data_IF_725310185013
#
_entry.id   IF_725310185013
#
_cell.length_a   1.000
_cell.length_b   1.000
_cell.length_c   1.000
_cell.angle_alpha   90.00
_cell.angle_beta   90.00
_cell.angle_gamma   90.00
#
_symmetry.space_group_name_H-M   'P 1'
#
loop_
_entity.id
_entity.type
_entity.pdbx_description
1 polymer ?
#
# COMPACT_ATOMS: atom_id res chain seq x y z
N UNK A 1 -5.06 51.49 -19.37
CA UNK A 1 -4.92 51.13 -20.53
C UNK A 1 -5.16 49.57 -20.45
N UNK A 2 -6.44 49.76 -21.75
CA UNK A 2 -6.82 48.40 -22.12
C UNK A 2 -6.15 47.51 -23.12
N UNK A 3 -5.78 46.21 -22.99
CA UNK A 3 -6.00 45.26 -24.03
C UNK A 3 -6.34 43.58 -23.58
N UNK A 4 -7.26 43.00 -23.28
CA UNK A 4 -7.94 42.53 -24.30
C UNK A 4 -7.31 41.02 -25.31
N UNK A 5 -8.21 39.45 -24.65
CA UNK A 5 -7.80 38.68 -25.68
C UNK A 5 -6.38 38.00 -25.21
N UNK A 6 -6.81 36.50 -25.56
CA UNK A 6 -7.58 35.63 -26.00
C UNK A 6 -7.85 34.38 -25.55
N UNK A 7 -8.56 33.53 -25.79
CA UNK A 7 -8.32 31.84 -25.36
C UNK A 7 -9.26 31.06 -26.86
N UNK A 8 -7.47 30.79 -26.74
CA UNK A 8 -7.64 29.29 -27.98
C UNK A 8 -6.75 28.30 -27.81
N UNK A 9 -7.53 27.26 -27.33
CA UNK A 9 -7.75 25.40 -27.85
C UNK A 9 -5.97 25.11 -28.63
N UNK A 10 -5.27 24.60 -27.79
CA UNK A 10 -4.64 23.33 -28.14
C UNK A 10 -3.14 23.01 -27.43
N UNK A 11 -3.19 21.77 -26.89
CA UNK A 11 -1.87 21.20 -26.83
C UNK A 11 -1.30 21.32 -25.10
N UNK A 12 -2.14 19.99 -24.47
CA UNK A 12 -1.55 19.86 -23.37
C UNK A 12 -0.20 20.39 -22.50
N UNK A 13 -0.17 20.69 -21.72
CA UNK A 13 1.00 20.23 -20.70
C UNK A 13 0.41 19.81 -19.54
N UNK A 14 0.28 18.39 -19.24
CA UNK A 14 0.05 17.46 -18.23
C UNK A 14 0.85 17.65 -17.02
N UNK A 15 0.62 18.95 -16.19
CA UNK A 15 2.19 18.86 -15.35
C UNK A 15 1.47 17.83 -14.00
N UNK A 16 2.59 16.55 -13.74
CA UNK A 16 2.53 15.79 -12.85
C UNK A 16 3.02 15.98 -11.94
N UNK A 17 2.14 16.70 -10.71
CA UNK A 17 2.63 15.96 -9.11
C UNK A 17 1.95 16.70 -8.47
N UNK A 18 0.65 16.15 -7.74
CA UNK A 18 -0.37 16.31 -6.32
C UNK A 18 -0.69 15.14 -6.25
N UNK A 19 -0.35 13.98 -6.05
CA UNK A 19 -0.48 13.04 -5.28
C UNK A 19 -1.21 13.16 -4.18
N UNK A 20 -2.47 12.29 -3.85
CA UNK A 20 -2.52 11.85 -2.66
C UNK A 20 -3.51 12.84 -1.12
N UNK A 21 -4.52 13.70 -1.70
CA UNK A 21 -5.89 13.67 -1.08
C UNK A 21 -7.11 13.75 -1.51
N UNK A 22 -7.14 13.26 -2.04
CA UNK A 22 -8.72 12.54 -2.79
C UNK A 22 -9.00 11.57 -1.93
N UNK A 23 -9.53 12.53 -0.67
CA UNK A 23 -10.35 11.72 0.31
C UNK A 23 -11.61 11.24 -0.50
N UNK A 24 -11.56 10.13 -0.43
CA UNK A 24 -12.80 8.56 -1.08
C UNK A 24 -13.61 8.81 -0.35
N UNK A 25 -14.89 10.17 -0.02
CA UNK A 25 -15.88 9.97 1.00
C UNK A 25 -16.95 9.13 -0.44
N UNK A 26 -16.90 8.35 -0.17
CA UNK A 26 -18.43 7.73 -0.83
C UNK A 26 -19.48 8.38 -0.41
N UNK A 27 -19.97 8.74 -0.98
CA UNK A 27 -22.03 9.74 -0.34
C UNK A 27 -22.70 8.48 0.22
N UNK A 28 -23.39 8.34 1.07
CA UNK A 28 -23.70 7.56 2.02
C UNK A 28 -25.42 7.14 0.99
N UNK A 29 -25.59 7.77 0.26
CA UNK A 29 -26.81 6.74 -0.73
C UNK A 29 -26.20 5.97 -1.97
N UNK A 30 -24.66 5.92 -1.93
CA UNK A 30 -24.13 5.50 -2.69
C UNK A 30 -24.70 3.97 -3.22
N UNK A 31 -24.56 3.47 -4.83
CA UNK A 31 -25.11 2.27 -4.75
C UNK A 31 -24.17 1.27 -4.17
N UNK A 32 -24.95 0.02 -3.93
CA UNK A 32 -24.30 -1.13 -3.00
C UNK A 32 -23.08 -1.50 -4.06
N UNK A 33 -22.94 -1.53 -5.98
CA UNK A 33 -21.95 -1.85 -6.19
C UNK A 33 -20.54 -1.07 -6.16
N UNK A 34 -20.93 0.60 -6.38
CA UNK A 34 -20.12 1.73 -6.13
C UNK A 34 -19.16 1.46 -4.83
N UNK A 35 -19.80 1.24 -3.62
CA UNK A 35 -18.98 0.39 -2.54
C UNK A 35 -18.14 -0.91 -2.65
N UNK A 36 -18.94 -1.58 -2.89
CA UNK A 36 -17.74 -2.52 -3.86
C UNK A 36 -17.08 -2.54 -4.28
N UNK A 37 -16.76 -1.38 -5.43
CA UNK A 37 -16.10 -1.28 -6.39
C UNK A 37 -14.49 -0.25 -5.63
N UNK A 38 -15.31 0.35 -4.93
CA UNK A 38 -14.73 1.56 -3.70
C UNK A 38 -13.88 0.55 -2.85
N UNK A 39 -14.51 -0.59 -1.92
CA UNK A 39 -13.38 -1.47 -1.14
C UNK A 39 -12.87 -2.52 -2.15
N UNK A 40 -12.36 -2.36 -3.06
CA UNK A 40 -11.69 -3.10 -4.42
C UNK A 40 -10.85 -2.45 -3.96
N UNK A 41 -10.48 -0.82 -4.85
CA UNK A 41 -9.66 0.24 -4.48
C UNK A 41 -9.30 -0.03 -3.14
N UNK A 42 -9.66 0.54 -1.98
CA UNK A 42 -9.30 0.39 -0.95
C UNK A 42 -7.78 -0.72 -0.23
N UNK A 43 -8.65 -2.61 -1.31
CA UNK A 43 -7.64 -3.42 -0.65
C UNK A 43 -6.77 -3.08 -1.72
N UNK A 44 -6.85 -2.88 -2.99
CA UNK A 44 -5.93 -3.10 -3.48
C UNK A 44 -4.92 -1.49 -3.32
N UNK A 45 -5.13 -0.44 -2.13
CA UNK A 45 -4.48 0.44 -1.97
C UNK A 45 -3.60 -0.14 -0.24
N UNK A 46 -3.45 -0.97 0.30
CA UNK A 46 -3.08 -1.77 1.28
C UNK A 46 -3.78 -1.15 2.43
N UNK A 47 -5.33 -0.81 2.55
CA UNK A 47 -6.36 -0.83 3.29
C UNK A 47 -7.50 -1.76 3.80
N UNK A 48 -6.81 -2.74 4.25
CA UNK A 48 -7.73 -3.96 4.16
C UNK A 48 -8.97 -3.60 5.37
N UNK A 49 -8.92 -2.82 6.39
CA UNK A 49 -10.03 -2.50 7.14
C UNK A 49 -11.12 -1.54 6.96
N UNK A 50 -10.60 -0.82 5.90
CA UNK A 50 -11.66 0.08 5.06
C UNK A 50 -12.29 -0.53 4.03
N UNK A 51 -11.77 -1.40 3.52
CA UNK A 51 -12.27 -2.62 2.12
C UNK A 51 -13.01 -3.28 2.62
N UNK A 52 -12.93 -3.84 3.72
CA UNK A 52 -13.82 -5.24 4.52
C UNK A 52 -15.44 -4.27 4.86
N UNK A 53 -14.82 -2.76 5.47
CA UNK A 53 -15.97 -2.32 5.91
C UNK A 53 -17.09 -1.83 4.65
N UNK A 54 -16.71 -0.95 3.52
CA UNK A 54 -16.83 -1.01 2.60
C UNK A 54 -17.92 -1.84 1.87
N UNK A 55 -17.13 -3.08 1.53
CA UNK A 55 -17.74 -4.76 0.80
C UNK A 55 -18.39 -5.42 2.27
N UNK A 56 -18.55 -5.39 3.20
CA UNK A 56 -19.44 -5.36 4.21
C UNK A 56 -20.58 -4.97 3.68
N UNK A 57 -20.60 -3.31 3.93
CA UNK A 57 -21.61 -2.71 3.56
C UNK A 57 -22.42 -3.15 2.36
N UNK A 58 -21.76 -3.58 1.62
CA UNK A 58 -22.17 -3.93 -0.18
C UNK A 58 -23.00 -4.98 0.04
N UNK A 59 -22.74 -6.13 0.70
CA UNK A 59 -23.25 -7.08 0.58
C UNK A 59 -24.56 -6.66 1.89
N UNK A 60 -24.15 -6.02 2.93
CA UNK A 60 -25.98 -6.21 3.88
C UNK A 60 -26.51 -5.26 3.17
N UNK A 61 -26.46 -4.26 2.00
CA UNK A 61 -27.37 -3.47 0.76
C UNK A 61 -27.42 -4.21 -0.26
N UNK A 62 -27.41 -5.63 -0.16
CA UNK A 62 -27.91 -6.36 -0.95
C UNK A 62 -26.95 -7.01 -2.43
N UNK A 63 -25.81 -6.50 -2.79
CA UNK A 63 -24.81 -6.96 -3.15
C UNK A 63 -23.81 -8.19 -2.94
N UNK A 64 -24.74 -9.65 -2.69
CA UNK A 64 -24.29 -10.52 -2.29
C UNK A 64 -23.71 -11.66 -3.15
N UNK A 65 -23.20 -11.55 -4.28
CA UNK A 65 -22.38 -12.00 -5.23
C UNK A 65 -21.10 -13.14 -4.73
N UNK A 66 -20.94 -14.23 -5.39
CA UNK A 66 -19.88 -14.86 -5.38
C UNK A 66 -18.67 -14.12 -4.87
N UNK A 67 -18.48 -13.18 -6.20
CA UNK A 67 -17.33 -12.22 -6.43
C UNK A 67 -16.96 -11.39 -5.21
N UNK A 68 -18.17 -10.52 -4.52
CA UNK A 68 -18.44 -9.64 -3.01
C UNK A 68 -17.98 -10.27 -2.57
N UNK A 69 -18.31 -11.88 -2.20
CA UNK A 69 -18.24 -12.71 -0.96
C UNK A 69 -16.45 -12.99 -0.93
N UNK A 70 -15.59 -13.01 -2.20
CA UNK A 70 -14.33 -13.56 -2.07
C UNK A 70 -13.73 -12.68 -1.64
N UNK A 71 -13.93 -10.99 -1.98
CA UNK A 71 -13.45 -9.66 -1.89
C UNK A 71 -13.06 -9.40 -0.29
N UNK A 72 -14.54 -10.24 0.29
CA UNK A 72 -14.51 -9.77 2.01
C UNK A 72 -13.81 -11.07 2.50
N UNK A 73 -13.92 -12.13 2.19
CA UNK A 73 -12.73 -12.77 2.19
C UNK A 73 -11.10 -12.37 2.51
N UNK A 74 -10.34 -11.79 1.23
CA UNK A 74 -9.21 -11.37 1.03
C UNK A 74 -9.21 -10.46 2.25
N UNK A 75 -10.53 -9.48 1.98
CA UNK A 75 -10.33 -8.05 3.03
C UNK A 75 -10.28 -8.70 4.46
N UNK A 76 -10.75 -9.69 5.10
CA UNK A 76 -10.72 -9.95 6.63
C UNK A 76 -9.61 -10.91 6.83
N UNK A 77 -8.48 -11.72 5.91
CA UNK A 77 -7.40 -12.44 6.06
C UNK A 77 -6.18 -11.72 5.88
N UNK A 78 -6.00 -10.50 4.83
CA UNK A 78 -5.25 -9.68 4.47
C UNK A 78 -4.34 -9.51 5.38
N UNK A 79 -3.24 -10.04 5.98
CA UNK A 79 -1.74 -9.40 6.36
C UNK A 79 -2.09 -9.47 7.77
N UNK A 80 -3.51 -10.80 8.45
CA UNK A 80 -2.95 -11.69 9.45
C UNK A 80 -2.60 -13.04 8.88
N UNK A 81 -2.40 -13.84 10.23
CA UNK A 81 -1.81 -15.04 9.94
C UNK A 81 -3.38 -16.09 10.72
N UNK A 82 -3.59 -17.38 10.18
CA UNK A 82 -4.68 -17.85 11.08
C UNK A 82 -4.79 -17.53 12.64
N UNK A 83 -3.75 -17.60 13.46
CA UNK A 83 -3.78 -17.35 14.93
C UNK A 83 -3.95 -16.26 15.27
N UNK A 84 -3.99 -15.06 14.17
CA UNK A 84 -4.86 -13.59 15.01
C UNK A 84 -5.67 -13.36 14.56
N UNK A 85 -6.60 -14.20 13.74
CA UNK A 85 -8.08 -14.05 13.50
C UNK A 85 -8.91 -14.40 14.30
N UNK A 86 -8.98 -13.70 15.09
CA UNK A 86 -10.37 -13.23 16.12
C UNK A 86 -11.72 -14.21 15.77
N UNK A 87 -11.88 -15.17 16.86
CA UNK A 87 -13.25 -15.98 16.85
C UNK A 87 -14.36 -15.35 15.68
N UNK A 88 -14.90 -14.25 15.76
CA UNK A 88 -15.61 -13.46 15.34
C UNK A 88 -15.40 -13.50 13.65
N UNK A 89 -14.20 -13.25 13.31
CA UNK A 89 -13.89 -13.41 11.98
C UNK A 89 -13.76 -14.77 11.18
N UNK A 90 -13.50 -15.47 12.17
CA UNK A 90 -13.46 -17.33 11.72
C UNK A 90 -15.11 -17.40 11.41
N UNK A 91 -15.16 -17.18 12.26
CA UNK A 91 -17.21 -17.62 12.75
C UNK A 91 -17.27 -17.21 10.91
N UNK A 92 -17.31 -15.73 10.44
CA UNK A 92 -18.06 -15.43 9.74
C UNK A 92 -17.15 -15.66 8.83
N UNK A 93 -16.58 -16.26 8.35
CA UNK A 93 -15.29 -17.34 7.04
C UNK A 93 -15.68 -18.01 7.29
N UNK A 94 -16.29 -18.89 7.80
CA UNK A 94 -16.80 -19.94 7.82
C UNK A 94 -18.25 -20.21 7.30
N UNK A 95 -19.13 -19.12 7.64
CA UNK A 95 -20.34 -18.80 7.37
C UNK A 95 -20.34 -18.58 5.61
N UNK A 96 -19.43 -17.68 5.50
CA UNK A 96 -19.23 -17.27 3.87
C UNK A 96 -18.90 -18.74 3.00
N UNK A 97 -17.85 -19.20 3.37
CA UNK A 97 -17.81 -20.48 2.99
C UNK A 97 -19.11 -21.21 2.90
N UNK A 98 -19.86 -21.54 4.16
CA UNK A 98 -21.10 -22.39 4.01
C UNK A 98 -22.15 -22.17 2.67
N UNK A 99 -22.39 -20.72 2.58
CA UNK A 99 -23.09 -20.01 2.32
C UNK A 99 -22.90 -20.05 0.48
N UNK A 100 -21.23 -20.46 0.11
CA UNK A 100 -21.01 -20.80 -0.93
C UNK A 100 -21.21 -22.34 -1.70
N UNK A 101 -21.39 -23.02 -0.62
CA UNK A 101 -22.01 -24.60 -1.38
C UNK A 101 -23.08 -24.15 -1.74
N UNK A 102 -24.02 -23.53 -2.14
CA UNK A 102 -25.56 -23.07 -2.33
C UNK A 102 -25.35 -22.45 -3.53
N UNK A 103 -24.16 -22.08 -4.04
CA UNK A 103 -24.41 -21.21 -5.78
C UNK A 103 -23.73 -21.81 -6.37
N UNK A 104 -24.08 -21.86 -8.02
CA UNK A 104 -23.53 -22.30 -9.06
C UNK A 104 -22.27 -22.43 -8.69
N UNK A 105 -21.62 -23.63 -9.01
CA UNK A 105 -20.01 -23.69 -9.36
C UNK A 105 -19.44 -22.28 -10.15
N UNK A 106 -18.50 -22.08 -9.96
CA UNK A 106 -17.84 -20.77 -10.51
C UNK A 106 -16.01 -20.46 -10.19
N UNK A 107 -15.58 -20.05 -11.01
CA UNK A 107 -14.15 -19.43 -10.30
C UNK A 107 -14.16 -18.84 -9.02
N UNK A 108 -15.21 -18.11 -9.12
CA UNK A 108 -15.07 -17.26 -7.66
C UNK A 108 -15.44 -18.39 -6.06
N UNK A 109 -16.26 -19.00 -7.03
CA UNK A 109 -17.08 -19.99 -5.85
C UNK A 109 -15.91 -21.45 -5.49
N UNK A 110 -15.02 -21.74 -6.42
CA UNK A 110 -14.20 -22.44 -6.60
C UNK A 110 -12.70 -21.60 -5.51
N UNK A 111 -12.82 -20.82 -5.58
CA UNK A 111 -11.78 -19.53 -4.92
C UNK A 111 -11.81 -18.99 -3.41
N UNK A 112 -13.52 -19.30 -3.33
CA UNK A 112 -13.98 -18.96 -2.02
C UNK A 112 -13.63 -20.63 -1.23
N UNK A 113 -13.73 -21.29 -1.74
CA UNK A 113 -13.76 -22.70 -0.78
C UNK A 113 -12.45 -23.10 -0.61
N UNK A 114 -10.92 -23.09 -1.37
CA UNK A 114 -10.08 -23.06 -2.05
C UNK A 114 -9.71 -22.34 -0.23
N UNK A 115 -9.93 -20.97 -0.16
CA UNK A 115 -9.68 -20.17 0.90
C UNK A 115 -10.20 -20.84 2.33
N UNK A 116 -11.46 -21.54 2.26
CA UNK A 116 -11.97 -22.01 3.28
C UNK A 116 -11.27 -23.73 3.76
N UNK A 117 -10.57 -24.12 2.73
CA UNK A 117 -9.97 -25.24 2.95
C UNK A 117 -8.66 -25.19 3.82
N UNK A 118 -8.01 -24.11 3.55
CA UNK A 118 -6.75 -23.49 4.03
C UNK A 118 -6.15 -24.01 5.50
N UNK A 119 -7.26 -24.15 6.24
CA UNK A 119 -7.22 -24.60 7.81
C UNK A 119 -6.47 -25.75 7.89
N UNK A 120 -6.96 -26.67 6.85
CA UNK A 120 -6.89 -28.11 6.82
C UNK A 120 -5.34 -28.32 6.33
N UNK A 121 -4.79 -27.49 5.43
CA UNK A 121 -3.39 -27.42 4.79
C UNK A 121 -2.25 -27.61 5.55
N UNK A 122 -2.40 -27.17 6.81
CA UNK A 122 -1.34 -27.24 8.02
C UNK A 122 -0.92 -28.27 8.52
N UNK A 123 -1.28 -29.90 8.18
CA UNK A 123 -1.51 -30.94 9.08
C UNK A 123 -0.26 -31.73 8.82
N UNK A 124 -0.19 -32.12 6.99
CA UNK A 124 1.45 -32.44 6.96
C UNK A 124 2.01 -31.33 5.33
N UNK A 125 2.99 -30.60 5.68
CA UNK A 125 3.10 -29.64 5.03
C UNK A 125 3.53 -29.45 3.99
N UNK A 126 4.11 -31.16 3.59
CA UNK A 126 4.66 -31.14 2.08
C UNK A 126 3.60 -31.62 1.26
N UNK A 127 2.65 -32.92 1.50
CA UNK A 127 1.65 -33.32 0.93
C UNK A 127 0.42 -32.01 0.50
N UNK A 128 0.02 -30.98 1.67
CA UNK A 128 -0.93 -30.13 1.57
C UNK A 128 -0.82 -29.43 0.67
N UNK A 129 1.04 -28.81 0.86
CA UNK A 129 1.30 -28.19 -0.06
C UNK A 129 1.27 -27.84 -1.41
N UNK A 130 1.45 -29.70 -2.15
CA UNK A 130 1.09 -30.30 -3.52
C UNK A 130 -0.25 -29.57 -3.64
N UNK A 131 -1.65 -30.51 -2.69
CA UNK A 131 -2.44 -30.31 -3.22
C UNK A 131 -3.38 -29.01 -3.41
N UNK A 132 -3.09 -27.79 -2.10
CA UNK A 132 -3.05 -26.51 -2.37
C UNK A 132 -2.48 -26.25 -3.73
N UNK A 133 -1.49 -25.97 -4.38
CA UNK A 133 -0.82 -25.93 -5.29
C UNK A 133 -1.39 -26.32 -6.72
N UNK A 134 -1.66 -28.01 -6.40
CA UNK A 134 -2.47 -28.54 -7.74
C UNK A 134 -3.79 -27.06 -7.99
N UNK A 135 -4.98 -27.23 -6.95
CA UNK A 135 -5.80 -26.24 -6.86
C UNK A 135 -5.57 -25.16 -7.26
N UNK A 136 -4.87 -24.32 -6.66
CA UNK A 136 -4.19 -23.13 -6.92
C UNK A 136 -4.72 -22.99 -8.59
N UNK A 137 -3.49 -23.55 -9.27
CA UNK A 137 -3.19 -23.84 -10.65
C UNK A 137 -4.74 -24.49 -11.96
N UNK A 138 -5.68 -24.94 -11.32
CA UNK A 138 -7.31 -24.89 -11.74
C UNK A 138 -7.99 -24.04 -11.32
N UNK A 139 -7.68 -23.10 -10.84
CA UNK A 139 -8.21 -21.72 -10.86
C UNK A 139 -7.64 -20.74 -11.67
N UNK A 140 -8.65 -19.58 -12.10
CA UNK A 140 -8.29 -19.20 -12.71
C UNK A 140 -7.00 -18.05 -12.57
N UNK A 141 -6.56 -17.51 -13.74
CA UNK A 141 -5.18 -16.47 -13.48
C UNK A 141 -5.20 -15.49 -12.49
N UNK A 142 -6.54 -15.03 -12.21
CA UNK A 142 -7.23 -13.86 -12.11
C UNK A 142 -7.32 -14.27 -10.40
N UNK A 143 -8.06 -15.11 -10.14
CA UNK A 143 -7.96 -15.25 -8.43
C UNK A 143 -7.35 -15.97 -8.24
N UNK A 144 -6.30 -16.64 -8.63
CA UNK A 144 -4.24 -16.89 -7.64
C UNK A 144 -4.16 -16.06 -7.63
N UNK A 145 -3.65 -14.84 -8.38
CA UNK A 145 -3.02 -13.62 -8.65
C UNK A 145 -3.15 -13.19 -6.82
N UNK A 146 -4.93 -12.77 -6.80
CA UNK A 146 -5.64 -12.11 -5.95
C UNK A 146 -5.28 -12.71 -4.25
N UNK A 147 -5.64 -14.05 -4.52
CA UNK A 147 -5.32 -14.68 -3.57
C UNK A 147 -3.58 -14.66 -3.06
N UNK A 148 -2.63 -14.92 -3.51
CA UNK A 148 -0.91 -14.56 -3.48
C UNK A 148 -0.84 -13.26 -2.70
N UNK A 149 -1.52 -12.50 -3.94
CA UNK A 149 -1.19 -11.11 -3.39
C UNK A 149 -2.01 -10.48 -2.14
N UNK A 150 -2.86 -10.72 -1.32
CA UNK A 150 -3.47 -10.68 -0.36
C UNK A 150 -3.33 -11.35 0.90
N UNK A 151 -3.16 -13.07 0.66
CA UNK A 151 -3.25 -13.75 1.63
C UNK A 151 -1.44 -13.91 1.90
N UNK A 152 -0.68 -13.36 1.23
CA UNK A 152 1.00 -13.72 1.63
C UNK A 152 1.47 -13.99 3.22
N UNK A 153 0.99 -13.26 3.79
CA UNK A 153 1.02 -13.25 5.29
C UNK A 153 0.05 -14.62 6.37
N UNK A 154 -0.63 -14.94 5.47
CA UNK A 154 -1.58 -16.65 5.71
C UNK A 154 -0.46 -17.50 5.29
N UNK A 155 -0.10 -17.56 4.17
CA UNK A 155 0.53 -18.65 3.26
C UNK A 155 1.95 -18.57 3.55
N UNK A 156 2.21 -19.52 4.92
CA UNK A 156 3.27 -19.91 5.35
C UNK A 156 4.14 -21.14 4.77
N UNK A 157 5.39 -20.98 4.87
CA UNK A 157 6.43 -21.72 4.42
C UNK A 157 5.96 -22.41 3.14
N UNK A 158 6.28 -23.60 2.68
CA UNK A 158 6.60 -24.05 1.40
C UNK A 158 5.50 -23.81 0.11
N UNK A 159 4.14 -23.37 1.15
CA UNK A 159 3.22 -23.06 -0.42
C UNK A 159 3.77 -21.55 -0.70
N UNK A 160 4.28 -20.47 0.11
CA UNK A 160 5.13 -19.42 -0.36
C UNK A 160 5.99 -19.25 -1.52
N UNK A 161 7.19 -20.70 -0.68
CA UNK A 161 8.27 -20.57 -2.02
C UNK A 161 7.79 -21.08 -2.93
N UNK A 162 6.60 -22.10 -3.20
CA UNK A 162 6.44 -22.31 -4.32
C UNK A 162 5.80 -20.90 -5.63
N UNK A 163 4.95 -20.44 -4.66
CA UNK A 163 4.49 -19.24 -5.36
C UNK A 163 5.26 -18.45 -5.87
N UNK A 164 6.58 -17.99 -4.91
CA UNK A 164 7.60 -17.21 -4.87
C UNK A 164 8.13 -17.70 -6.75
N UNK A 165 8.70 -19.42 -6.60
CA UNK A 165 9.34 -20.06 -7.63
C UNK A 165 8.35 -19.38 -8.93
N UNK A 166 7.06 -19.98 -9.03
CA UNK A 166 6.03 -19.63 -10.11
C UNK A 166 6.16 -18.16 -10.66
N UNK A 167 6.30 -17.26 -9.40
CA UNK A 167 6.20 -15.56 -10.45
C UNK A 167 7.60 -15.38 -9.95
N UNK A 168 8.47 -15.87 -10.06
CA UNK A 168 10.18 -15.64 -11.09
C UNK A 168 9.80 -16.44 -12.27
N UNK A 169 9.23 -17.11 -12.57
CA UNK A 169 9.59 -17.63 -13.87
C UNK A 169 8.23 -16.88 -14.48
N UNK A 170 7.17 -16.45 -13.88
CA UNK A 170 6.29 -16.09 -15.33
C UNK A 170 7.44 -14.26 -15.68
N UNK A 171 7.53 -13.92 -14.32
CA UNK A 171 8.62 -13.08 -14.48
C UNK A 171 9.65 -12.97 -15.41
N UNK A 172 10.56 -13.95 -15.49
CA UNK A 172 11.59 -14.49 -15.90
C UNK A 172 10.71 -14.69 -17.98
N UNK A 173 9.72 -15.18 -18.03
CA UNK A 173 8.76 -15.43 -19.12
C UNK A 173 8.46 -14.33 -19.97
N UNK A 174 7.74 -13.08 -18.97
CA UNK A 174 7.39 -11.86 -19.29
C UNK A 174 8.34 -10.78 -19.11
N UNK A 175 9.60 -10.90 -18.91
CA UNK A 175 10.30 -9.58 -18.89
C UNK A 175 10.74 -9.33 -19.99
N UNK A 176 10.50 -9.62 -21.20
CA UNK A 176 10.77 -9.09 -22.52
C UNK A 176 9.50 -8.49 -22.90
N UNK A 177 8.63 -8.58 -22.69
CA UNK A 177 7.08 -8.66 -23.09
C UNK A 177 6.66 -6.85 -23.57
N UNK A 178 6.09 -6.78 -24.30
CA UNK A 178 5.86 -5.37 -24.93
C UNK A 178 6.57 -4.63 -25.27
N UNK A 179 7.61 -5.18 -25.99
CA UNK A 179 9.05 -4.80 -26.52
C UNK A 179 9.68 -4.38 -24.86
N UNK A 180 10.07 -4.48 -24.11
CA UNK A 180 11.05 -3.91 -23.00
C UNK A 180 12.21 -3.88 -23.70
N UNK A 181 12.71 -5.06 -24.46
CA UNK A 181 14.09 -5.08 -24.65
C UNK A 181 14.54 -3.75 -25.16
N UNK A 182 13.64 -3.45 -26.02
CA UNK A 182 13.75 -2.08 -27.94
C UNK A 182 13.44 -0.87 -26.72
N UNK A 183 13.05 -0.75 -25.43
CA UNK A 183 12.76 0.66 -24.52
C UNK A 183 13.68 0.19 -23.76
N UNK A 184 14.74 -0.24 -23.28
CA UNK A 184 16.02 -0.43 -22.26
C UNK A 184 16.57 0.83 -22.06
N UNK A 185 16.92 1.48 -23.55
CA UNK A 185 17.78 2.73 -23.69
C UNK A 185 17.00 3.80 -23.08
N UNK A 186 15.94 3.89 -23.04
CA UNK A 186 15.10 5.27 -22.51
C UNK A 186 15.10 5.25 -21.40
N UNK A 187 15.27 3.85 -19.96
CA UNK A 187 15.68 4.05 -18.53
C UNK A 187 17.05 3.84 -18.35
N UNK A 188 17.61 3.38 -19.14
CA UNK A 188 18.74 3.01 -18.96
C UNK A 188 19.80 3.37 -19.98
N UNK A 189 21.24 4.14 -19.30
CA UNK A 189 21.97 4.81 -20.16
C UNK A 189 22.93 3.57 -20.40
N UNK A 190 23.89 3.30 -21.74
CA UNK A 190 24.95 2.23 -21.97
C UNK A 190 25.79 2.03 -20.55
N UNK A 191 26.23 3.40 -20.27
CA UNK A 191 27.18 4.02 -19.72
C UNK A 191 26.46 4.78 -18.19
N UNK A 192 26.68 4.01 -16.86
CA UNK A 192 26.01 4.21 -16.01
C UNK A 192 26.80 6.33 -15.89
N UNK A 193 25.82 7.13 -15.57
CA UNK A 193 26.33 8.08 -15.18
C UNK A 193 26.70 8.31 -14.00
N UNK A 194 27.87 9.04 -14.03
CA UNK A 194 28.83 9.54 -12.90
C UNK A 194 28.18 10.41 -12.07
N UNK A 195 28.69 9.67 -10.57
CA UNK A 195 28.00 10.46 -9.20
C UNK A 195 27.95 11.71 -9.46
N UNK A 196 26.98 12.12 -9.84
CA UNK A 196 26.77 13.50 -9.58
C UNK A 196 26.69 14.28 -8.17
N UNK A 197 27.66 15.19 -7.82
CA UNK A 197 27.83 15.39 -6.59
C UNK A 197 27.08 16.63 -6.33
N UNK A 198 25.83 16.66 -5.88
CA UNK A 198 25.17 17.77 -5.57
C UNK A 198 25.45 18.26 -4.03
N UNK A 199 26.03 19.74 -4.57
CA UNK A 199 26.80 20.76 -3.75
C UNK A 199 25.66 20.86 -1.90
N UNK A 200 26.18 21.27 -0.91
CA UNK A 200 24.82 21.38 -0.39
C UNK A 200 24.78 22.93 -0.30
N UNK A 201 23.49 23.06 -0.32
CA UNK A 201 22.98 24.38 -0.34
C UNK A 201 23.78 25.62 0.54
N UNK A 202 24.84 26.46 0.49
CA UNK A 202 25.46 27.18 1.27
C UNK A 202 24.08 27.49 2.55
N UNK A 203 24.33 27.36 4.07
CA UNK A 203 23.98 28.03 5.14
C UNK A 203 24.15 29.56 4.84
N UNK A 204 23.11 30.28 4.31
CA UNK A 204 22.64 31.71 4.42
C UNK A 204 22.73 31.87 5.99
N UNK A 205 24.01 32.08 6.48
CA UNK A 205 23.84 32.79 7.98
C UNK A 205 23.78 34.79 7.77
N UNK A 206 22.45 35.26 7.91
CA UNK A 206 21.96 36.07 7.91
C UNK A 206 23.01 36.91 9.44
N UNK A 207 23.36 37.76 8.60
CA UNK A 207 24.11 39.53 8.95
C UNK A 207 23.86 39.30 10.29
N UNK A 208 21.99 39.61 10.63
CA UNK A 208 21.47 39.46 11.87
C UNK A 208 22.14 38.70 12.92
N UNK A 209 22.25 37.33 13.00
CA UNK A 209 22.67 36.22 13.71
C UNK A 209 24.20 37.03 14.04
N UNK A 210 25.08 37.42 13.27
CA UNK A 210 26.21 37.30 13.26
C UNK A 210 26.09 38.95 14.58
N UNK A 211 25.50 39.95 14.29
CA UNK A 211 25.20 40.89 15.38
C UNK A 211 24.97 40.55 16.55
N UNK A 212 23.83 39.48 16.58
CA UNK A 212 23.25 39.22 18.00
C UNK A 212 24.31 38.46 18.65
N UNK A 213 25.07 37.30 18.17
CA UNK A 213 26.10 36.78 18.81
C UNK A 213 27.01 38.06 19.85
N UNK A 214 27.43 38.81 18.58
CA UNK A 214 28.11 40.17 19.26
C UNK A 214 27.73 40.54 20.63
N UNK A 215 26.50 41.15 20.12
CA UNK A 215 25.85 41.80 21.27
C UNK A 215 25.54 41.08 22.37
N UNK A 216 25.24 39.86 22.28
CA UNK A 216 25.18 38.86 23.38
C UNK A 216 26.59 39.23 24.48
N UNK A 217 27.80 38.87 23.93
CA UNK A 217 29.35 38.32 24.25
C UNK A 217 29.53 39.82 24.79
N UNK A 218 29.13 40.72 24.75
CA UNK A 218 29.50 42.26 25.00
C UNK A 218 28.74 42.61 26.37
N UNK A 219 27.06 41.98 26.42
CA UNK A 219 26.38 42.03 27.46
C UNK A 219 26.91 40.99 28.81
N UNK A 220 27.45 39.99 28.37
CA UNK A 220 27.98 38.93 29.43
C UNK A 220 29.19 39.84 29.70
N UNK A 221 30.32 40.12 29.18
CA UNK A 221 31.50 40.76 29.44
C UNK A 221 31.41 42.09 30.49
N UNK A 222 30.22 42.84 30.26
CA UNK A 222 29.80 43.57 30.76
C UNK A 222 29.12 43.68 32.37
N UNK A 223 28.53 42.53 32.20
CA UNK A 223 28.05 41.83 33.37
C UNK A 223 29.04 41.48 34.43
N UNK A 224 29.91 40.58 33.66
CA UNK A 224 31.11 39.98 34.57
C UNK A 224 32.28 41.20 35.12
N UNK A 225 32.12 42.42 34.61
CA UNK A 225 32.74 43.10 35.08
C UNK A 225 32.14 43.90 36.58
N UNK A 226 30.50 44.20 36.11
CA UNK A 226 29.98 44.97 37.41
C UNK A 226 29.81 44.07 38.57
N UNK A 227 29.97 42.24 38.34
CA UNK A 227 29.75 41.60 39.65
C UNK A 227 30.87 42.07 40.45
N UNK A 228 32.62 41.26 39.60
CA UNK A 228 33.78 41.99 39.89
C UNK A 228 34.30 43.00 40.65
N UNK A 229 33.45 44.43 40.15
CA UNK A 229 33.37 45.62 40.95
C UNK A 229 32.75 46.09 42.29
N UNK A 230 31.66 44.67 41.97
CA UNK A 230 30.59 45.30 43.40
C UNK A 230 31.64 44.51 44.13
N UNK A 231 32.50 43.10 44.16
CA UNK A 231 32.39 42.11 45.44
C UNK A 231 34.23 43.27 45.30
N UNK A 232 34.48 43.96 44.53
CA UNK A 232 35.61 44.42 44.87
C UNK A 232 35.32 45.77 45.97
N UNK A 233 34.44 46.63 46.13
CA UNK A 233 33.82 47.47 47.00
C UNK A 233 33.25 46.92 48.07
N UNK A 234 32.71 45.78 48.74
CA UNK A 234 32.28 44.78 49.17
C UNK A 234 32.99 44.52 50.32
N UNK A 235 34.36 44.37 49.93
CA UNK A 235 35.60 43.71 50.67
C UNK A 235 36.76 44.31 51.34
N UNK A 236 36.47 45.46 51.29
CA UNK A 236 37.00 46.80 51.69
C UNK A 236 36.83 47.61 52.85
#
# INVERSE_FOLDING_TARGET
MTTSGEFNNSGNYVKIDQQAQNIYNLASDASPEARFDMGILHLKGGMPEKARELIREAVDRGHATPKTHFYLLLALLNGRTLQELPREDFDRLQKIVFTAASWPDNEWVAAIRLIGDLPNFFVDSATDAEIFNKRMNELGDTQAELIYQHLEAFLEGSILDQAWERAVQQAKDCQSDGNRAERVWKFFQPEPARARVCPPNPIQIEIVDCVRAIAGSVVFAASFITIALTALMRNG
#
